data_IF_390201940817
#
_entry.id   IF_390201940817
#
_cell.length_a   1.000
_cell.length_b   1.000
_cell.length_c   1.000
_cell.angle_alpha   90.00
_cell.angle_beta   90.00
_cell.angle_gamma   90.00
#
_symmetry.space_group_name_H-M   'P 1'
#
loop_
_entity.id
_entity.type
_entity.pdbx_description
1 polymer ?
#
# COMPACT_ATOMS: atom_id res chain seq x y z
N UNK A 1 -106.31 143.13 95.11
CA UNK A 1 -106.62 141.58 94.84
C UNK A 1 -106.83 141.14 93.38
N UNK A 2 -107.65 141.36 92.22
CA UNK A 2 -107.75 141.32 90.80
C UNK A 2 -106.58 141.37 90.07
N UNK A 3 -105.24 142.03 89.96
CA UNK A 3 -104.17 142.33 89.62
C UNK A 3 -102.80 141.06 90.11
N UNK A 4 -102.88 141.01 91.27
CA UNK A 4 -102.01 139.76 91.94
C UNK A 4 -102.31 138.78 91.12
N UNK A 5 -103.71 138.20 91.24
CA UNK A 5 -103.98 136.97 90.52
C UNK A 5 -103.80 136.77 89.17
N UNK A 6 -104.02 137.88 88.42
CA UNK A 6 -103.19 137.96 87.13
C UNK A 6 -101.64 138.05 86.69
N UNK A 7 -100.92 138.41 87.52
CA UNK A 7 -99.44 137.83 88.00
C UNK A 7 -99.32 136.64 88.13
N UNK A 8 -100.05 136.30 89.50
CA UNK A 8 -99.98 134.77 89.44
C UNK A 8 -99.98 133.84 88.40
N UNK A 9 -101.07 133.96 87.95
CA UNK A 9 -101.67 133.12 86.54
C UNK A 9 -100.38 132.96 85.57
N UNK A 10 -99.86 134.21 84.99
CA UNK A 10 -98.78 134.69 84.41
C UNK A 10 -97.29 133.38 85.07
N UNK A 11 -97.23 134.14 85.99
CA UNK A 11 -95.98 133.47 86.46
C UNK A 11 -95.82 131.55 86.53
N UNK A 12 -96.82 130.86 86.57
CA UNK A 12 -97.49 129.69 86.83
C UNK A 12 -97.75 129.05 85.39
N UNK A 13 -97.55 130.15 84.51
CA UNK A 13 -97.79 130.01 83.20
C UNK A 13 -96.75 129.89 82.27
N UNK A 14 -95.78 130.84 82.79
CA UNK A 14 -94.42 130.69 82.30
C UNK A 14 -93.42 129.67 82.98
N UNK A 15 -93.72 129.39 83.91
CA UNK A 15 -93.28 128.16 85.08
C UNK A 15 -93.22 126.70 84.33
N UNK A 16 -94.70 126.81 83.81
CA UNK A 16 -94.72 125.29 83.22
C UNK A 16 -94.59 125.64 81.45
N UNK A 17 -94.13 127.22 80.69
CA UNK A 17 -93.72 126.49 79.55
C UNK A 17 -92.15 126.62 80.13
N UNK A 18 -91.50 126.67 81.00
CA UNK A 18 -90.18 126.75 81.62
C UNK A 18 -89.80 125.55 81.77
N UNK A 19 -90.69 124.92 82.42
CA UNK A 19 -90.51 122.85 82.85
C UNK A 19 -90.73 122.13 81.63
N UNK A 20 -91.39 122.36 81.00
CA UNK A 20 -91.91 122.02 79.26
C UNK A 20 -90.99 122.19 78.37
N UNK A 21 -89.86 123.28 78.18
CA UNK A 21 -88.64 123.42 77.72
C UNK A 21 -87.53 122.71 78.32
N UNK A 22 -87.33 122.58 79.68
CA UNK A 22 -86.57 121.67 80.29
C UNK A 22 -86.99 120.21 79.87
N UNK A 23 -87.84 119.64 79.73
CA UNK A 23 -88.08 118.42 79.62
C UNK A 23 -88.13 117.80 78.27
N UNK A 24 -88.31 119.03 77.05
CA UNK A 24 -87.99 118.66 75.81
C UNK A 24 -86.27 119.03 75.77
N UNK A 25 -85.89 119.82 76.59
CA UNK A 25 -84.20 119.52 76.58
C UNK A 25 -83.91 118.17 76.68
N UNK A 26 -83.93 118.01 78.36
CA UNK A 26 -83.23 116.59 78.62
C UNK A 26 -83.67 115.97 77.55
N UNK A 27 -84.88 115.38 77.08
CA UNK A 27 -85.58 114.51 75.88
C UNK A 27 -84.27 114.72 74.00
N UNK A 28 -83.88 115.82 74.08
CA UNK A 28 -82.98 116.03 72.75
C UNK A 28 -81.89 115.31 73.30
N UNK A 29 -81.58 115.70 74.93
CA UNK A 29 -80.11 115.24 75.37
C UNK A 29 -79.90 113.89 75.51
N UNK A 30 -81.37 112.74 75.58
CA UNK A 30 -81.41 111.53 75.53
C UNK A 30 -81.15 110.88 74.45
N UNK A 31 -81.64 111.96 73.16
CA UNK A 31 -81.76 110.80 71.89
C UNK A 31 -81.03 111.26 71.40
N UNK A 32 -79.63 112.56 71.47
CA UNK A 32 -78.28 112.63 71.04
C UNK A 32 -77.20 112.09 72.17
N UNK A 33 -77.50 111.54 72.98
CA UNK A 33 -76.85 110.24 73.50
C UNK A 33 -76.98 109.01 73.31
N UNK A 34 -78.15 108.96 72.74
CA UNK A 34 -78.51 107.37 71.73
C UNK A 34 -77.75 107.62 70.22
N UNK A 35 -78.00 108.62 69.43
CA UNK A 35 -77.39 109.06 68.55
C UNK A 35 -75.43 109.05 68.69
N UNK A 36 -75.22 109.53 69.59
CA UNK A 36 -74.05 109.41 69.63
C UNK A 36 -73.13 107.75 69.62
N UNK A 37 -73.71 106.55 70.41
CA UNK A 37 -73.68 105.62 70.68
C UNK A 37 -73.87 104.89 69.62
N UNK A 38 -75.15 104.86 69.09
CA UNK A 38 -74.97 104.72 67.25
C UNK A 38 -73.81 104.69 66.20
N UNK A 39 -73.47 106.04 66.41
CA UNK A 39 -72.35 106.79 65.82
C UNK A 39 -70.61 106.28 66.52
N UNK A 40 -70.55 105.69 67.35
CA UNK A 40 -69.45 104.96 67.86
C UNK A 40 -69.61 103.63 67.46
N UNK A 41 -71.01 103.14 67.82
CA UNK A 41 -70.96 101.82 67.20
C UNK A 41 -70.86 101.36 65.41
N UNK A 42 -71.41 102.36 64.56
CA UNK A 42 -70.84 102.58 63.62
C UNK A 42 -69.34 102.58 63.34
N UNK A 43 -68.64 102.90 63.69
CA UNK A 43 -67.46 103.68 63.74
C UNK A 43 -66.73 102.26 63.95
N UNK A 44 -66.86 101.43 64.71
CA UNK A 44 -65.85 100.55 65.16
C UNK A 44 -66.64 98.93 64.47
N UNK A 45 -67.35 99.12 63.90
CA UNK A 45 -68.02 98.37 62.63
C UNK A 45 -67.15 98.82 61.30
N UNK A 46 -67.20 99.47 60.88
CA UNK A 46 -66.16 100.66 60.09
C UNK A 46 -65.17 100.12 60.12
N UNK A 47 -64.54 99.98 61.12
CA UNK A 47 -62.76 99.68 61.37
C UNK A 47 -62.54 98.77 61.24
N UNK A 48 -63.84 97.04 61.88
CA UNK A 48 -63.28 96.19 61.50
C UNK A 48 -63.60 95.64 60.40
N UNK A 49 -64.54 95.99 59.65
CA UNK A 49 -64.79 95.86 58.53
C UNK A 49 -63.13 96.41 57.43
N UNK A 50 -62.84 97.34 57.50
CA UNK A 50 -61.50 98.00 56.80
C UNK A 50 -60.48 97.22 57.19
N UNK A 51 -60.29 96.97 58.97
CA UNK A 51 -59.31 95.76 59.31
C UNK A 51 -59.37 94.29 58.50
N UNK A 52 -60.64 93.54 58.48
CA UNK A 52 -60.75 92.39 57.69
C UNK A 52 -60.71 92.58 56.56
N UNK A 53 -60.78 93.98 55.34
CA UNK A 53 -60.64 94.41 53.98
C UNK A 53 -58.74 94.07 53.77
N UNK A 54 -58.27 94.51 54.91
CA UNK A 54 -56.56 94.46 54.94
C UNK A 54 -55.99 93.33 54.66
N UNK A 55 -56.80 92.56 56.26
CA UNK A 55 -56.41 90.94 56.01
C UNK A 55 -56.81 90.31 54.77
N UNK A 56 -57.70 90.40 54.29
CA UNK A 56 -58.33 89.97 52.97
C UNK A 56 -57.56 89.55 51.73
N UNK A 57 -56.98 91.07 51.57
CA UNK A 57 -55.69 91.49 50.77
C UNK A 57 -54.65 91.15 50.77
N UNK A 58 -53.62 91.02 51.98
CA UNK A 58 -52.65 90.10 52.26
C UNK A 58 -52.74 88.68 51.69
N UNK A 59 -54.16 88.36 52.34
CA UNK A 59 -54.00 86.50 51.62
C UNK A 59 -53.76 86.59 50.44
N UNK A 60 -54.86 87.20 49.69
CA UNK A 60 -54.82 87.08 48.39
C UNK A 60 -53.54 87.45 47.72
N UNK A 61 -52.50 88.34 48.24
CA UNK A 61 -51.06 88.50 47.73
C UNK A 61 -50.13 87.19 47.75
N UNK A 62 -50.38 86.74 49.22
CA UNK A 62 -49.65 85.63 49.39
C UNK A 62 -50.13 84.56 48.81
N UNK A 63 -51.49 84.50 48.58
CA UNK A 63 -51.80 83.25 48.10
C UNK A 63 -51.17 82.84 46.36
N UNK A 64 -51.46 84.33 45.49
CA UNK A 64 -50.54 85.16 44.96
C UNK A 64 -49.19 84.60 44.51
N UNK A 65 -48.49 84.67 45.52
CA UNK A 65 -46.69 84.36 45.38
C UNK A 65 -47.04 83.19 45.75
N UNK A 66 -47.79 82.19 46.46
CA UNK A 66 -47.62 80.47 46.65
C UNK A 66 -48.02 80.18 45.49
N UNK A 67 -49.03 80.50 44.43
CA UNK A 67 -49.05 80.53 43.06
C UNK A 67 -48.21 80.37 42.07
N UNK A 68 -47.54 81.19 41.95
CA UNK A 68 -46.04 81.37 41.39
C UNK A 68 -44.75 80.36 41.60
N UNK A 69 -44.66 80.34 42.72
CA UNK A 69 -44.08 79.57 43.61
C UNK A 69 -44.10 77.53 43.36
N UNK A 70 -45.45 77.50 43.49
CA UNK A 70 -45.79 76.41 43.17
C UNK A 70 -45.58 75.80 41.21
N UNK A 71 -46.21 77.09 40.62
CA UNK A 71 -45.77 77.15 39.34
C UNK A 71 -44.14 77.33 39.00
N UNK A 72 -43.41 77.40 39.59
CA UNK A 72 -42.13 77.27 39.06
C UNK A 72 -41.53 76.06 39.49
N UNK A 73 -41.69 75.58 40.81
CA UNK A 73 -40.95 74.16 41.33
C UNK A 73 -41.90 73.24 40.42
N UNK A 74 -43.08 73.04 39.38
CA UNK A 74 -43.91 71.91 38.95
C UNK A 74 -43.24 71.59 37.97
N UNK A 75 -42.52 72.30 37.12
CA UNK A 75 -41.71 71.74 35.38
C UNK A 75 -40.56 71.28 36.17
N UNK A 76 -39.65 71.67 37.25
CA UNK A 76 -38.63 70.87 37.80
C UNK A 76 -38.67 69.83 38.38
N UNK A 77 -39.88 69.57 39.09
CA UNK A 77 -40.39 68.14 39.60
C UNK A 77 -40.73 67.53 38.18
N UNK A 78 -40.93 67.92 37.29
CA UNK A 78 -41.69 67.29 35.65
C UNK A 78 -40.48 66.94 35.15
N UNK A 79 -39.26 67.51 35.38
CA UNK A 79 -37.61 67.47 34.87
C UNK A 79 -36.91 65.98 35.37
N UNK A 80 -37.24 66.56 36.83
CA UNK A 80 -36.45 65.14 37.77
C UNK A 80 -37.47 64.32 37.26
N UNK A 81 -38.46 63.67 37.37
CA UNK A 81 -39.38 62.64 36.50
C UNK A 81 -38.68 62.00 35.39
N UNK A 82 -38.56 63.07 34.55
CA UNK A 82 -38.36 62.74 33.56
C UNK A 82 -37.19 62.11 33.17
N UNK A 83 -35.82 62.94 33.98
CA UNK A 83 -34.59 62.17 34.71
C UNK A 83 -34.54 60.89 35.05
N UNK A 84 -35.37 60.63 35.97
CA UNK A 84 -35.23 59.52 36.77
C UNK A 84 -35.98 57.94 35.57
N UNK A 85 -36.98 58.50 34.77
CA UNK A 85 -37.03 57.70 33.66
C UNK A 85 -36.36 57.51 32.96
N UNK A 86 -35.48 58.49 32.18
CA UNK A 86 -34.01 58.15 31.12
C UNK A 86 -32.92 57.19 32.63
N UNK A 87 -32.89 57.55 33.52
CA UNK A 87 -31.79 56.95 33.97
C UNK A 87 -32.48 55.45 34.18
N UNK A 88 -33.66 55.33 34.49
CA UNK A 88 -34.42 53.38 34.73
C UNK A 88 -34.12 52.90 33.30
N UNK A 89 -34.56 53.36 32.09
CA UNK A 89 -33.86 53.29 30.77
C UNK A 89 -32.51 52.70 30.63
N UNK A 90 -31.74 53.61 31.21
CA UNK A 90 -30.28 52.92 31.28
C UNK A 90 -29.74 51.51 32.19
N UNK A 91 -30.83 51.87 33.34
CA UNK A 91 -29.76 50.72 33.91
C UNK A 91 -31.00 49.44 33.38
N UNK A 92 -32.18 49.44 32.86
CA UNK A 92 -32.84 47.91 32.17
C UNK A 92 -31.74 47.62 30.76
N UNK A 93 -31.64 48.39 30.18
CA UNK A 93 -30.36 48.62 28.76
C UNK A 93 -28.80 47.88 29.29
N UNK A 94 -28.37 48.47 30.79
CA UNK A 94 -27.32 47.70 31.46
C UNK A 94 -26.96 46.32 31.67
N UNK A 95 -28.56 46.14 32.21
CA UNK A 95 -29.10 44.57 32.93
C UNK A 95 -29.14 43.67 31.84
N UNK A 96 -30.17 44.15 30.92
CA UNK A 96 -29.67 43.19 29.25
C UNK A 96 -28.29 43.23 28.41
N UNK A 97 -27.61 44.14 28.48
CA UNK A 97 -25.98 44.15 28.26
C UNK A 97 -25.30 42.96 29.35
N UNK A 98 -25.46 43.17 30.27
CA UNK A 98 -24.64 42.42 31.74
C UNK A 98 -24.84 40.84 30.93
N UNK A 99 -26.30 40.60 31.25
CA UNK A 99 -26.67 38.92 30.94
C UNK A 99 -26.22 38.82 29.12
N UNK A 100 -26.31 39.50 28.16
CA UNK A 100 -25.80 39.36 27.16
C UNK A 100 -24.10 38.97 27.06
N UNK A 101 -23.34 39.67 27.81
CA UNK A 101 -21.98 39.20 28.64
C UNK A 101 -21.89 38.14 28.62
N UNK A 102 -22.45 38.16 29.68
CA UNK A 102 -22.14 36.67 30.65
C UNK A 102 -22.54 36.00 29.73
N UNK A 103 -23.61 35.76 28.68
CA UNK A 103 -24.24 34.47 27.86
C UNK A 103 -22.80 33.99 27.33
N UNK A 104 -22.00 35.34 26.67
CA UNK A 104 -21.44 35.23 25.36
C UNK A 104 -20.04 34.91 25.67
N UNK A 105 -19.75 35.19 27.50
CA UNK A 105 -18.48 34.54 28.24
C UNK A 105 -18.61 33.34 28.57
N UNK A 106 -19.98 32.61 28.92
CA UNK A 106 -19.91 31.24 29.08
C UNK A 106 -20.18 30.65 27.58
N UNK A 107 -20.44 30.90 26.86
CA UNK A 107 -20.18 30.34 25.63
C UNK A 107 -19.08 30.45 24.90
N UNK A 108 -18.39 31.55 24.48
CA UNK A 108 -16.72 31.54 24.64
C UNK A 108 -15.84 30.37 25.39
N UNK A 109 -16.40 30.34 26.76
CA UNK A 109 -15.58 29.40 27.65
C UNK A 109 -15.74 27.45 27.04
N UNK A 110 -17.41 27.91 26.79
CA UNK A 110 -17.46 26.25 26.54
C UNK A 110 -16.62 25.86 25.18
N UNK A 111 -16.67 26.98 24.15
CA UNK A 111 -16.30 26.94 23.02
C UNK A 111 -14.84 26.96 22.92
N UNK A 112 -14.00 27.29 24.10
CA UNK A 112 -12.76 27.08 24.17
C UNK A 112 -12.44 25.84 24.63
N UNK A 113 -12.94 25.16 25.73
CA UNK A 113 -13.34 23.91 26.13
C UNK A 113 -13.44 22.83 25.18
N UNK A 114 -14.22 22.94 24.14
CA UNK A 114 -14.42 22.03 23.23
C UNK A 114 -13.42 22.32 22.10
N UNK A 115 -12.53 23.36 22.09
CA UNK A 115 -11.81 23.17 21.00
C UNK A 115 -10.23 22.41 21.56
N UNK A 116 -10.22 22.75 22.73
CA UNK A 116 -9.01 21.91 23.38
C UNK A 116 -9.24 20.30 23.49
N UNK A 117 -10.68 20.37 23.90
CA UNK A 117 -11.35 18.88 23.79
C UNK A 117 -10.64 18.02 22.31
N UNK A 118 -10.93 18.83 21.65
CA UNK A 118 -10.59 18.21 20.03
C UNK A 118 -9.56 18.32 19.75
N UNK A 119 -8.04 19.16 20.10
CA UNK A 119 -6.99 19.15 19.62
C UNK A 119 -6.63 17.88 20.65
N UNK A 120 -6.74 17.79 21.81
CA UNK A 120 -6.30 16.74 22.65
C UNK A 120 -6.77 15.70 22.17
N UNK A 121 -7.85 15.17 21.38
CA UNK A 121 -8.47 13.71 20.61
C UNK A 121 -7.30 14.25 19.53
N UNK A 122 -7.04 15.00 18.56
CA UNK A 122 -6.72 15.07 17.45
C UNK A 122 -4.85 14.46 17.57
N UNK A 123 -4.26 15.07 18.82
CA UNK A 123 -2.65 14.40 19.76
C UNK A 123 -3.08 12.89 19.74
N UNK A 124 -4.06 12.75 20.30
CA UNK A 124 -4.26 10.96 20.17
C UNK A 124 -4.16 10.27 19.30
N UNK A 125 -5.23 10.82 18.06
CA UNK A 125 -5.13 9.76 16.83
C UNK A 125 -3.91 10.60 16.49
N UNK A 126 -3.33 11.39 16.28
CA UNK A 126 -1.60 11.67 15.58
C UNK A 126 -0.85 9.91 16.34
N UNK A 127 -0.88 10.23 17.25
CA UNK A 127 0.08 9.23 17.96
C UNK A 127 -0.52 7.74 17.86
N UNK A 128 -1.95 7.73 18.19
CA UNK A 128 -2.23 6.51 17.12
C UNK A 128 -2.04 5.75 16.13
N UNK A 129 -2.39 7.03 14.89
CA UNK A 129 -1.71 7.07 13.81
C UNK A 129 -0.26 6.59 13.54
N UNK A 130 0.78 7.55 14.16
CA UNK A 130 2.34 7.12 14.57
C UNK A 130 2.67 5.83 14.86
N UNK A 131 1.81 5.29 15.82
CA UNK A 131 2.22 3.67 15.90
C UNK A 131 1.49 2.67 15.01
N UNK A 132 0.15 3.20 14.44
CA UNK A 132 0.58 2.14 13.43
C UNK A 132 0.99 2.41 11.68
N UNK A 133 1.60 3.68 11.47
CA UNK A 133 2.39 3.69 10.19
C UNK A 133 4.12 2.97 10.73
N UNK A 134 3.88 2.83 12.13
CA UNK A 134 5.50 2.22 12.17
C UNK A 134 4.96 0.76 12.18
N UNK A 135 3.64 0.08 12.96
CA UNK A 135 3.52 -1.60 12.88
C UNK A 135 3.49 -2.15 11.82
N UNK A 136 3.04 -1.29 10.74
CA UNK A 136 2.85 -1.10 8.88
C UNK A 136 4.66 -1.30 8.58
N UNK A 137 4.82 -0.18 8.99
CA UNK A 137 6.29 -0.39 8.06
C UNK A 137 7.34 -1.65 8.58
N UNK A 138 6.86 -2.14 9.76
CA UNK A 138 7.93 -3.35 10.57
C UNK A 138 7.39 -4.60 9.45
N UNK A 139 5.79 -4.85 9.86
CA UNK A 139 5.24 -5.94 9.00
C UNK A 139 6.12 -5.52 7.45
N UNK A 140 5.66 -4.82 6.43
CA UNK A 140 6.53 -4.65 5.05
C UNK A 140 8.04 -5.04 5.71
N UNK A 141 9.38 -4.34 6.40
CA UNK A 141 10.36 -4.80 6.72
C UNK A 141 9.97 -6.35 6.55
N UNK A 142 9.35 -7.05 7.64
CA UNK A 142 9.34 -8.30 7.69
C UNK A 142 8.67 -9.25 6.53
N UNK A 143 7.65 -8.75 5.82
CA UNK A 143 7.31 -9.37 4.75
C UNK A 143 8.02 -9.36 3.41
N UNK A 144 9.37 -8.67 3.56
CA UNK A 144 10.25 -8.44 2.27
C UNK A 144 11.29 -9.18 2.64
N UNK A 145 11.26 -9.30 4.07
CA UNK A 145 12.42 -10.29 4.63
C UNK A 145 12.23 -12.16 4.66
N UNK A 146 10.75 -12.14 4.73
CA UNK A 146 10.46 -13.55 4.19
C UNK A 146 9.89 -14.01 2.59
N UNK A 147 9.88 -13.07 2.09
CA UNK A 147 10.04 -13.55 0.73
C UNK A 147 11.67 -13.23 0.19
N UNK A 148 12.45 -12.83 0.04
CA UNK A 148 13.92 -12.68 0.08
C UNK A 148 14.17 -14.29 0.62
N UNK A 149 13.90 -14.75 1.81
CA UNK A 149 14.01 -15.92 2.51
C UNK A 149 13.35 -17.31 1.20
N UNK A 150 11.99 -16.99 1.16
CA UNK A 150 11.42 -17.74 0.58
C UNK A 150 11.76 -18.23 -1.21
N UNK A 151 12.75 -16.78 -1.39
CA UNK A 151 13.05 -17.00 -2.72
C UNK A 151 14.80 -17.38 -2.77
N UNK A 152 15.06 -17.73 -1.89
CA UNK A 152 16.53 -18.28 -1.37
C UNK A 152 16.27 -19.74 -1.47
N UNK A 153 15.23 -20.23 -0.30
CA UNK A 153 14.83 -21.34 -0.16
C UNK A 153 13.85 -21.72 -1.57
N UNK A 154 13.67 -21.36 -2.77
CA UNK A 154 13.22 -21.79 -4.05
C UNK A 154 14.25 -22.25 -4.73
N UNK A 155 15.56 -20.79 -4.62
CA UNK A 155 16.81 -20.94 -5.28
C UNK A 155 17.57 -22.49 -4.77
N UNK A 156 17.37 -22.73 -3.52
CA UNK A 156 18.49 -23.82 -2.97
C UNK A 156 17.39 -25.08 -3.19
N UNK A 157 15.81 -25.35 -3.43
CA UNK A 157 15.13 -26.16 -3.40
C UNK A 157 15.34 -26.60 -5.21
N UNK A 158 15.40 -25.94 -6.07
CA UNK A 158 15.72 -25.79 -7.68
C UNK A 158 17.22 -26.85 -7.92
N UNK A 159 17.81 -26.05 -6.98
CA UNK A 159 19.20 -25.98 -6.59
C UNK A 159 19.15 -27.68 -6.62
N UNK A 160 18.70 -28.40 -5.81
CA UNK A 160 18.52 -29.74 -5.11
C UNK A 160 17.71 -30.26 -5.86
N UNK A 161 16.81 -29.93 -7.05
CA UNK A 161 16.13 -31.02 -7.75
C UNK A 161 16.44 -30.76 -8.81
N UNK A 162 17.92 -30.12 -9.42
CA UNK A 162 18.54 -30.19 -10.31
C UNK A 162 19.54 -31.26 -10.39
N UNK A 163 20.38 -31.20 -9.42
CA UNK A 163 21.33 -32.02 -8.75
C UNK A 163 20.82 -33.19 -8.15
N UNK A 164 19.47 -33.58 -8.16
CA UNK A 164 18.79 -34.91 -8.01
C UNK A 164 18.24 -35.34 -9.38
N UNK A 165 17.92 -34.56 -10.22
CA UNK A 165 17.95 -34.94 -11.73
C UNK A 165 19.03 -35.14 -12.63
N UNK A 166 20.08 -34.85 -12.27
CA UNK A 166 22.08 -35.17 -12.99
C UNK A 166 21.70 -36.51 -11.87
N UNK A 167 21.25 -36.85 -10.76
CA UNK A 167 21.77 -38.28 -10.16
C UNK A 167 20.81 -39.39 -10.76
N UNK A 168 19.58 -38.77 -11.50
CA UNK A 168 18.90 -39.71 -11.76
C UNK A 168 19.12 -40.55 -13.73
N UNK A 169 20.38 -39.29 -13.89
CA UNK A 169 20.87 -38.93 -15.28
C UNK A 169 21.53 -39.63 -15.51
N UNK A 170 22.90 -39.58 -14.18
CA UNK A 170 24.23 -40.52 -13.77
C UNK A 170 23.65 -41.52 -13.43
N UNK A 171 22.43 -42.22 -13.20
CA UNK A 171 22.31 -43.68 -12.55
C UNK A 171 21.73 -43.98 -14.02
N UNK A 172 20.95 -43.60 -14.85
CA UNK A 172 20.46 -44.50 -15.98
C UNK A 172 22.09 -44.42 -17.05
N UNK A 173 23.04 -43.46 -17.11
CA UNK A 173 24.16 -43.36 -17.52
C UNK A 173 25.28 -44.53 -16.62
N UNK A 174 25.30 -44.90 -15.64
CA UNK A 174 25.91 -46.10 -14.86
C UNK A 174 24.80 -47.00 -15.38
N UNK A 175 23.54 -47.30 -15.73
CA UNK A 175 23.00 -48.34 -15.59
C UNK A 175 23.43 -48.90 -17.43
N UNK A 176 23.49 -47.89 -18.04
CA UNK A 176 24.26 -48.09 -19.42
C UNK A 176 25.46 -48.92 -19.64
N UNK A 177 26.12 -47.82 -18.73
CA UNK A 177 27.79 -48.65 -18.98
C UNK A 177 27.80 -49.63 -18.08
N UNK A 178 26.72 -50.31 -17.15
CA UNK A 178 27.05 -51.73 -16.71
C UNK A 178 26.34 -52.58 -17.53
N UNK A 179 25.21 -52.31 -18.47
CA UNK A 179 25.00 -53.14 -19.55
C UNK A 179 25.77 -53.20 -20.48
N UNK A 180 26.76 -52.54 -21.02
CA UNK A 180 27.85 -52.46 -21.94
C UNK A 180 29.18 -53.01 -21.32
N UNK A 181 29.52 -53.36 -20.11
CA UNK A 181 30.03 -53.94 -19.56
C UNK A 181 29.81 -55.29 -19.06
N UNK A 182 28.70 -56.16 -18.89
CA UNK A 182 27.94 -56.91 -19.30
C UNK A 182 28.19 -57.51 -20.78
N UNK A 183 28.16 -56.72 -21.56
CA UNK A 183 27.93 -57.13 -22.96
C UNK A 183 29.47 -57.39 -23.36
N UNK A 184 30.31 -56.54 -23.03
CA UNK A 184 31.71 -56.89 -23.34
C UNK A 184 32.72 -58.39 -22.43
N UNK A 185 32.09 -57.67 -20.67
CA UNK A 185 32.45 -59.50 -20.58
C UNK A 185 31.35 -60.91 -21.30
N UNK A 186 30.83 -60.74 -21.21
CA UNK A 186 30.10 -61.55 -22.20
C UNK A 186 30.65 -62.58 -23.59
N UNK A 187 31.12 -61.21 -24.30
CA UNK A 187 31.86 -61.47 -25.24
C UNK A 187 33.23 -61.89 -24.94
N UNK A 188 34.07 -61.28 -24.48
CA UNK A 188 35.64 -61.63 -23.98
C UNK A 188 34.95 -63.16 -23.56
N UNK A 189 34.38 -63.57 -22.55
CA UNK A 189 33.94 -65.53 -22.68
C UNK A 189 33.94 -65.88 -23.64
N UNK A 190 32.82 -65.37 -24.79
CA UNK A 190 32.58 -65.97 -26.34
C UNK A 190 33.88 -65.96 -26.78
N UNK A 191 34.80 -65.03 -26.69
CA UNK A 191 36.39 -64.87 -27.98
C UNK A 191 37.36 -65.93 -27.10
N UNK A 192 37.26 -66.33 -25.98
CA UNK A 192 38.28 -66.90 -24.87
C UNK A 192 37.64 -68.49 -25.03
N UNK A 193 36.19 -68.91 -25.75
CA UNK A 193 35.37 -70.22 -25.91
C UNK A 193 36.06 -70.62 -27.33
N UNK A 194 36.00 -69.42 -28.25
CA UNK A 194 36.35 -69.55 -29.50
C UNK A 194 37.69 -69.86 -29.62
N UNK A 195 38.52 -69.20 -29.07
CA UNK A 195 39.69 -69.20 -29.14
C UNK A 195 40.12 -70.85 -28.29
N UNK A 196 39.65 -71.34 -27.55
CA UNK A 196 39.96 -72.48 -26.90
C UNK A 196 39.30 -73.64 -27.89
N UNK A 197 38.28 -73.48 -29.19
CA UNK A 197 37.66 -74.14 -29.79
C UNK A 197 39.16 -74.35 -31.14
N UNK A 198 38.85 -72.97 -31.58
CA UNK A 198 40.63 -73.06 -32.45
C UNK A 198 41.89 -73.85 -32.27
N UNK A 199 42.19 -73.42 -30.73
CA UNK A 199 43.22 -74.49 -30.36
C UNK A 199 42.64 -76.02 -30.37
N UNK A 200 42.01 -76.10 -30.23
CA UNK A 200 41.73 -77.87 -30.16
C UNK A 200 41.47 -78.28 -31.98
N UNK A 201 41.00 -77.44 -32.48
CA UNK A 201 40.76 -77.32 -33.54
C UNK A 201 42.59 -77.94 -34.63
N UNK A 202 43.16 -76.64 -33.94
CA UNK A 202 44.83 -77.05 -34.18
C UNK A 202 44.93 -78.01 -34.27
N UNK A 203 44.87 -78.48 -33.00
CA UNK A 203 45.89 -80.22 -32.46
C UNK A 203 44.97 -81.23 -33.13
N UNK A 204 43.89 -80.72 -33.58
CA UNK A 204 43.68 -82.24 -34.51
C UNK A 204 44.37 -81.90 -35.81
N UNK A 205 44.17 -81.38 -36.66
CA UNK A 205 44.95 -80.97 -38.29
C UNK A 205 46.44 -81.44 -37.92
N UNK A 206 46.92 -81.00 -36.49
CA UNK A 206 48.35 -81.01 -36.47
C UNK A 206 48.50 -82.60 -36.27
N UNK A 207 47.93 -83.25 -35.48
CA UNK A 207 47.67 -85.10 -35.57
C UNK A 207 47.37 -85.23 -36.99
N UNK A 208 46.45 -85.21 -37.69
CA UNK A 208 46.58 -85.37 -38.95
C UNK A 208 47.75 -85.57 -40.22
N UNK A 209 48.13 -84.19 -40.05
CA UNK A 209 49.68 -83.82 -40.11
C UNK A 209 51.21 -84.40 -40.36
N UNK A 210 50.37 -85.00 -38.79
CA UNK A 210 51.46 -86.39 -37.67
C UNK A 210 51.62 -87.61 -38.54
N UNK A 211 49.68 -87.95 -38.90
CA UNK A 211 50.26 -89.34 -39.65
C UNK A 211 50.01 -89.54 -40.88
N UNK A 212 50.04 -88.52 -41.49
CA UNK A 212 49.92 -88.43 -43.10
C UNK A 212 51.89 -88.44 -42.67
N UNK A 213 52.95 -87.52 -42.60
CA UNK A 213 53.72 -88.33 -42.25
C UNK A 213 54.27 -89.18 -41.66
N UNK A 214 53.89 -89.72 -41.19
CA UNK A 214 54.34 -91.30 -40.71
C UNK A 214 53.71 -92.30 -41.85
N UNK A 215 52.50 -92.11 -42.36
CA UNK A 215 52.36 -92.85 -43.47
C UNK A 215 53.00 -92.77 -44.83
N UNK A 216 53.75 -91.20 -44.62
CA UNK A 216 55.06 -91.08 -45.67
C UNK A 216 56.23 -91.33 -45.70
N UNK A 217 56.18 -91.66 -44.54
CA UNK A 217 57.77 -92.36 -43.51
C UNK A 217 57.67 -93.92 -43.99
N UNK A 218 56.69 -94.60 -43.73
CA UNK A 218 56.59 -95.55 -44.12
C UNK A 218 56.82 -95.73 -45.34
N UNK A 219 55.66 -95.14 -46.42
CA UNK A 219 56.15 -95.36 -47.99
C UNK A 219 57.55 -95.26 -48.42
N UNK A 220 58.10 -94.50 -48.07
CA UNK A 220 59.53 -94.16 -48.17
C UNK A 220 60.75 -95.34 -47.46
N UNK A 221 60.14 -95.73 -46.42
CA UNK A 221 60.76 -96.78 -45.74
C UNK A 221 60.71 -98.12 -46.93
N UNK A 222 59.64 -98.71 -47.42
CA UNK A 222 58.58 -98.96 -48.12
C UNK A 222 59.70 -99.28 -49.67
N UNK A 223 60.17 -97.90 -50.33
CA UNK A 223 61.00 -97.84 -51.55
C UNK A 223 62.37 -98.04 -51.31
N UNK A 224 63.04 -97.45 -49.88
CA UNK A 224 64.19 -98.02 -49.53
C UNK A 224 64.54 -99.34 -49.59
N UNK A 225 63.83 -100.23 -49.07
CA UNK A 225 63.96 -101.42 -48.67
C UNK A 225 63.91 -102.18 -50.27
N UNK A 226 62.74 -102.14 -50.99
CA UNK A 226 62.59 -102.04 -52.30
C UNK A 226 63.78 -102.06 -53.91
N UNK A 227 64.55 -100.88 -53.13
CA UNK A 227 65.52 -100.10 -53.46
C UNK A 227 66.78 -101.00 -53.32
N UNK A 228 66.73 -101.58 -52.24
CA UNK A 228 68.30 -102.92 -51.46
C UNK A 228 68.05 -103.75 -52.03
N UNK A 229 66.75 -104.39 -52.41
CA UNK A 229 66.73 -106.04 -52.69
C UNK A 229 67.12 -105.83 -54.21
N UNK A 230 66.39 -104.99 -55.23
CA UNK A 230 66.81 -104.36 -56.54
C UNK A 230 68.26 -104.25 -56.64
N UNK A 231 68.97 -103.56 -55.54
CA UNK A 231 70.40 -103.64 -55.84
C UNK A 231 71.28 -104.86 -55.12
N UNK A 232 70.56 -106.31 -54.76
CA UNK A 232 71.05 -107.02 -54.12
C UNK A 232 70.90 -108.55 -55.49
N UNK A 233 69.51 -108.41 -55.78
CA UNK A 233 68.93 -108.66 -57.13
C UNK A 233 69.98 -108.21 -58.76
N UNK A 234 70.83 -107.13 -58.19
CA UNK A 234 71.61 -106.82 -59.39
C UNK A 234 73.14 -107.18 -59.30
N UNK A 235 73.64 -107.70 -57.96
CA UNK A 235 74.59 -107.75 -57.60
C UNK A 235 74.75 -109.26 -58.13
N UNK A 236 73.68 -110.30 -57.64
CA UNK A 236 73.89 -111.76 -57.84
C UNK A 236 74.10 -111.48 -59.73
N UNK A 237 73.17 -111.03 -60.68
CA UNK A 237 72.83 -111.17 -62.01
C UNK A 237 73.97 -110.91 -62.78
N UNK A 238 74.94 -110.01 -62.06
CA UNK A 238 76.28 -109.18 -62.00
C UNK A 238 77.33 -110.29 -61.93
N UNK A 239 77.48 -111.46 -61.05
CA UNK A 239 78.18 -112.72 -60.64
C UNK A 239 78.16 -113.58 -61.44
N UNK A 240 77.15 -114.07 -61.97
CA UNK A 240 76.65 -115.23 -63.29
C UNK A 240 77.40 -114.93 -64.41
N UNK A 241 77.39 -113.24 -64.90
CA UNK A 241 77.94 -112.75 -66.13
C UNK A 241 79.20 -113.07 -66.22
N UNK A 242 80.46 -113.33 -65.04
CA UNK A 242 81.83 -113.90 -65.51
C UNK A 242 82.12 -114.90 -65.76
N UNK A 243 81.14 -115.81 -65.13
CA UNK A 243 81.98 -117.25 -65.17
C UNK A 243 81.95 -118.14 -66.04
N UNK A 244 81.86 -118.06 -67.43
CA UNK A 244 81.75 -118.43 -68.74
C UNK A 244 82.15 -117.59 -70.17
N UNK A 245 82.36 -117.94 -70.87
CA UNK A 245 83.16 -117.24 -72.32
C UNK A 245 83.61 -118.56 -73.14
N UNK A 246 83.62 -118.96 -74.51
CA UNK A 246 84.61 -118.18 -75.81
C UNK A 246 83.68 -117.76 -76.72
N UNK A 247 84.48 -116.91 -77.41
CA UNK A 247 84.78 -116.54 -79.09
C UNK A 247 82.93 -116.63 -79.74
N UNK A 248 83.16 -115.01 -80.69
CA UNK A 248 83.21 -114.78 -82.26
C UNK A 248 83.21 -114.05 -82.79
N UNK A 249 83.46 -113.66 -83.63
CA UNK A 249 83.89 -112.51 -84.93
C UNK A 249 82.35 -111.82 -84.94
N UNK A 250 82.67 -110.06 -85.38
CA UNK A 250 81.95 -109.11 -85.93
C UNK A 250 81.03 -108.80 -86.67
N UNK A 251 81.47 -107.67 -87.46
CA UNK A 251 80.05 -107.02 -88.47
C UNK A 251 79.26 -106.36 -88.09
N UNK A 252 79.35 -104.93 -88.55
CA UNK A 252 78.47 -103.90 -89.09
C UNK A 252 77.11 -103.57 -88.04
N UNK A 253 76.45 -102.35 -88.57
CA UNK A 253 76.22 -101.10 -89.43
C UNK A 253 75.18 -100.22 -89.57
N UNK A 254 75.09 -98.98 -89.22
CA UNK A 254 74.15 -98.32 -89.97
C UNK A 254 72.56 -98.20 -89.13
N UNK A 255 72.11 -97.15 -88.55
CA UNK A 255 70.55 -96.42 -89.20
C UNK A 255 69.10 -97.65 -88.68
N UNK A 256 67.83 -97.23 -88.23
CA UNK A 256 67.44 -95.82 -88.75
C UNK A 256 67.22 -95.21 -86.92
N UNK A 257 66.52 -94.50 -86.58
CA UNK A 257 64.51 -94.76 -86.70
C UNK A 257 64.21 -93.08 -86.38
N UNK A 258 62.82 -93.21 -86.10
CA UNK A 258 62.09 -92.05 -85.65
C UNK A 258 60.64 -92.05 -84.92
N UNK A 259 59.89 -91.63 -84.51
CA UNK A 259 59.53 -90.04 -85.03
C UNK A 259 58.04 -89.81 -84.17
N UNK A 260 57.98 -88.47 -83.95
CA UNK A 260 56.80 -87.92 -83.92
C UNK A 260 56.09 -87.89 -81.76
N UNK A 261 56.07 -86.16 -81.44
CA UNK A 261 54.70 -85.79 -81.53
C UNK A 261 53.57 -86.10 -80.25
N UNK A 262 53.03 -85.64 -79.51
CA UNK A 262 51.63 -85.65 -78.83
C UNK A 262 51.35 -85.67 -77.54
N UNK A 263 51.35 -85.08 -76.47
CA UNK A 263 50.76 -82.80 -76.44
C UNK A 263 48.87 -83.35 -76.11
N UNK A 264 49.05 -82.27 -74.68
CA UNK A 264 48.00 -81.90 -74.15
C UNK A 264 47.16 -83.46 -73.56
N UNK A 265 45.68 -82.47 -72.57
CA UNK A 265 45.47 -81.61 -71.93
C UNK A 265 44.62 -81.54 -70.60
N UNK A 266 44.53 -80.31 -69.98
CA UNK A 266 43.70 -79.72 -68.98
C UNK A 266 42.52 -80.99 -68.26
N UNK A 267 42.72 -80.63 -66.87
CA UNK A 267 41.56 -79.06 -66.64
C UNK A 267 41.16 -79.75 -64.78
N UNK A 268 40.77 -78.87 -63.87
CA UNK A 268 40.32 -77.44 -64.14
C UNK A 268 39.49 -76.99 -63.22
N UNK A 269 39.72 -75.64 -62.58
CA UNK A 269 37.98 -75.05 -61.82
C UNK A 269 38.24 -74.72 -60.33
N UNK A 270 38.42 -73.49 -59.97
CA UNK A 270 37.01 -72.24 -60.54
C UNK A 270 36.81 -71.27 -60.85
N UNK A 271 37.24 -70.44 -60.01
CA UNK A 271 37.38 -67.93 -59.87
C UNK A 271 38.43 -68.18 -58.48
N UNK A 272 38.18 -67.23 -58.07
CA UNK A 272 37.88 -66.19 -57.89
C UNK A 272 38.36 -64.85 -58.43
N UNK A 273 37.66 -63.85 -59.01
CA UNK A 273 37.75 -62.28 -59.53
C UNK A 273 36.54 -61.17 -59.03
N UNK A 274 36.74 -60.19 -58.70
CA UNK A 274 36.12 -58.94 -59.11
C UNK A 274 36.81 -57.61 -58.98
N UNK A 275 36.84 -56.65 -59.80
CA UNK A 275 35.90 -55.86 -61.07
C UNK A 275 35.29 -54.65 -60.37
N UNK A 276 35.32 -53.46 -61.36
CA UNK A 276 34.58 -52.26 -61.60
C UNK A 276 35.31 -51.37 -59.94
N UNK A 277 35.89 -50.32 -59.79
CA UNK A 277 35.59 -49.25 -61.20
C UNK A 277 34.60 -47.84 -60.72
N UNK A 278 34.96 -46.98 -61.06
CA UNK A 278 34.43 -45.79 -60.58
C UNK A 278 34.51 -45.04 -59.30
N UNK A 279 35.14 -43.85 -58.43
CA UNK A 279 35.45 -42.62 -58.74
C UNK A 279 33.95 -41.28 -58.72
N UNK A 280 34.61 -40.97 -57.87
CA UNK A 280 34.23 -39.42 -57.67
C UNK A 280 35.15 -38.72 -56.89
N UNK A 281 35.45 -37.70 -56.47
CA UNK A 281 35.49 -36.44 -56.56
C UNK A 281 35.10 -36.57 -55.37
N UNK A 282 35.59 -35.04 -54.32
CA UNK A 282 36.36 -34.11 -54.96
C UNK A 282 36.85 -33.27 -54.05
N UNK A 283 37.90 -32.48 -53.25
CA UNK A 283 38.78 -31.98 -52.11
C UNK A 283 37.40 -31.09 -51.70
N UNK A 284 38.31 -30.00 -49.88
CA UNK A 284 38.04 -28.90 -49.91
C UNK A 284 38.21 -27.96 -51.00
N UNK A 285 37.90 -26.39 -50.52
CA UNK A 285 37.14 -26.29 -49.51
C UNK A 285 35.85 -24.88 -49.66
N UNK A 286 35.23 -24.59 -48.72
CA UNK A 286 35.13 -22.73 -48.61
C UNK A 286 33.22 -22.68 -48.41
N UNK A 287 33.17 -21.38 -48.09
CA UNK A 287 32.18 -20.32 -47.91
C UNK A 287 31.44 -20.36 -48.96
N UNK A 288 29.94 -20.23 -48.44
CA UNK A 288 28.99 -19.01 -48.59
C UNK A 288 27.57 -19.06 -48.68
N UNK A 289 26.96 -18.01 -47.53
CA UNK A 289 25.37 -17.57 -48.02
C UNK A 289 24.72 -18.51 -47.54
N UNK A 290 23.32 -17.84 -47.14
CA UNK A 290 21.99 -17.07 -47.04
C UNK A 290 21.04 -17.38 -46.23
N UNK A 291 19.71 -16.60 -45.78
CA UNK A 291 19.67 -15.40 -45.44
C UNK A 291 19.09 -15.01 -44.24
N UNK A 292 18.40 -14.56 -43.28
CA UNK A 292 18.18 -12.89 -43.09
C UNK A 292 18.43 -12.43 -41.96
N UNK A 293 18.95 -10.86 -41.98
CA UNK A 293 18.33 -9.53 -41.45
C UNK A 293 17.09 -9.42 -41.38
N UNK A 294 17.35 -8.59 -39.80
CA UNK A 294 16.26 -7.39 -39.92
C UNK A 294 16.83 -6.45 -38.75
N UNK A 295 16.88 -4.95 -39.33
CA UNK A 295 17.75 -4.26 -38.47
C UNK A 295 16.62 -2.66 -38.58
N UNK A 296 16.48 -2.54 -37.40
CA UNK A 296 16.16 -0.90 -37.22
C UNK A 296 15.02 -0.02 -36.31
N UNK A 297 15.51 0.41 -35.48
CA UNK A 297 14.95 1.17 -34.47
C UNK A 297 13.27 1.59 -34.99
N UNK A 298 12.84 1.79 -33.81
CA UNK A 298 11.78 3.02 -33.07
C UNK A 298 12.04 3.34 -32.05
N UNK A 299 12.40 4.75 -31.74
CA UNK A 299 11.75 5.01 -30.28
C UNK A 299 10.39 5.97 -30.23
N UNK A 300 9.86 6.18 -29.61
CA UNK A 300 9.17 7.52 -28.83
C UNK A 300 8.12 7.27 -27.76
N UNK A 301 8.69 7.92 -26.52
CA UNK A 301 8.25 8.76 -25.65
C UNK A 301 6.43 8.57 -25.69
N UNK A 302 5.73 8.46 -24.99
CA UNK A 302 4.47 8.41 -23.79
C UNK A 302 4.36 8.19 -22.11
N UNK A 303 4.60 9.02 -21.56
CA UNK A 303 3.75 9.86 -20.89
C UNK A 303 2.53 9.32 -20.32
N UNK A 304 2.41 9.53 -18.70
CA UNK A 304 1.88 9.97 -17.88
C UNK A 304 2.26 10.86 -16.94
N UNK A 305 2.08 11.69 -16.53
CA UNK A 305 1.24 12.35 -15.32
C UNK A 305 1.12 11.49 -14.27
#
# INVERSE_FOLDING_TARGET
MACLSKLGDRYDEASAELDSMRATNRERDSQLKSRAREIAHMKAELESLNNLSQESTKVLSEKLSLSREINSLRPEVEHLRSQMAHQHSIVEKNLILERQLEMAEVELVAERRAREQHAAQAEVMILAEENLRQKIKVAEDTSTAEKRENERLHQELDAVTSMAQIVEDDKDAVHVLTKKLRETETAMTNERRDHERLLKERDLVLSDLKAQNEAMQQRLDITKTKLRNTQEELKSARAELVQTRPSVVATTTTVPTSRLDGAKRNARKRRVEDLSVHDRSIGTPDDTARSRRAVKKKGNEQTLC
#
